data_IF_232439995218
#
_entry.id   IF_232439995218
#
_cell.length_a   1.000
_cell.length_b   1.000
_cell.length_c   1.000
_cell.angle_alpha   90.00
_cell.angle_beta   90.00
_cell.angle_gamma   90.00
#
_symmetry.space_group_name_H-M   'P 1'
#
loop_
_entity.id
_entity.type
_entity.pdbx_description
1 polymer ?
#
# COMPACT_ATOMS: atom_id res chain seq x y z
N UNK A 1 0.95 -20.19 -18.43
CA UNK A 1 2.40 -21.27 -18.36
C UNK A 1 2.74 -22.19 -19.60
N UNK A 2 4.23 -22.32 -19.95
CA UNK A 2 4.37 -22.78 -20.99
C UNK A 2 3.91 -23.77 -21.37
N UNK A 3 3.41 -24.47 -22.67
CA UNK A 3 2.52 -25.53 -22.53
C UNK A 3 3.63 -27.11 -22.31
N UNK A 4 5.28 -26.93 -22.62
CA UNK A 4 6.15 -28.36 -21.59
C UNK A 4 6.39 -27.66 -20.51
N UNK A 5 5.67 -26.89 -19.87
CA UNK A 5 5.58 -27.02 -18.19
C UNK A 5 4.63 -27.39 -17.83
N UNK A 6 3.67 -27.24 -18.41
CA UNK A 6 2.38 -27.63 -18.02
C UNK A 6 2.10 -29.02 -18.41
N UNK A 7 2.63 -29.95 -19.46
CA UNK A 7 3.12 -31.28 -19.62
C UNK A 7 3.57 -31.84 -18.55
N UNK A 8 4.79 -31.27 -17.77
CA UNK A 8 5.38 -31.79 -16.55
C UNK A 8 4.43 -32.04 -15.43
N UNK A 9 4.22 -30.90 -15.35
CA UNK A 9 3.48 -30.92 -13.99
C UNK A 9 2.05 -32.18 -14.19
N UNK A 10 1.84 -32.10 -14.84
CA UNK A 10 0.83 -32.89 -15.18
C UNK A 10 0.75 -34.32 -15.35
N UNK A 11 2.34 -34.54 -15.79
CA UNK A 11 2.91 -36.03 -15.80
C UNK A 11 3.16 -36.34 -14.22
N UNK A 12 3.59 -35.56 -13.77
CA UNK A 12 3.89 -35.48 -11.84
C UNK A 12 2.91 -35.47 -11.22
N UNK A 13 1.31 -35.27 -11.76
CA UNK A 13 0.48 -35.85 -10.67
C UNK A 13 0.20 -37.23 -10.80
N UNK A 14 0.37 -38.18 -11.41
CA UNK A 14 0.73 -39.84 -11.91
C UNK A 14 1.14 -40.60 -11.25
N UNK A 15 2.20 -39.52 -9.77
CA UNK A 15 2.94 -40.05 -8.99
C UNK A 15 1.99 -39.55 -7.51
N UNK A 16 2.14 -40.32 -6.66
CA UNK A 16 1.68 -40.08 -5.24
C UNK A 16 3.31 -39.53 -4.45
N UNK A 17 3.20 -38.34 -4.55
CA UNK A 17 4.17 -37.29 -3.89
C UNK A 17 4.13 -37.91 -2.35
N UNK A 18 4.38 -38.92 -1.51
CA UNK A 18 4.06 -38.58 0.12
C UNK A 18 5.67 -38.43 0.30
N UNK A 19 5.61 -37.11 1.48
CA UNK A 19 6.32 -36.63 2.19
C UNK A 19 6.49 -37.47 3.88
N UNK A 20 7.54 -37.93 4.68
CA UNK A 20 7.49 -38.24 5.68
C UNK A 20 7.78 -37.14 6.68
N UNK A 21 6.37 -36.23 7.23
CA UNK A 21 6.54 -35.18 7.93
C UNK A 21 6.36 -35.36 9.37
N UNK A 22 6.43 -36.35 9.66
CA UNK A 22 6.77 -36.80 11.33
C UNK A 22 7.70 -36.27 12.03
N UNK A 23 8.60 -36.25 11.68
CA UNK A 23 9.78 -35.13 12.71
C UNK A 23 9.70 -33.94 12.96
N UNK A 24 8.73 -33.44 11.66
CA UNK A 24 8.66 -31.83 11.41
C UNK A 24 7.40 -31.86 12.19
N UNK A 25 6.06 -32.07 12.40
CA UNK A 25 5.16 -32.52 13.23
C UNK A 25 5.30 -32.72 14.50
N UNK A 26 6.29 -33.12 15.13
CA UNK A 26 6.76 -33.44 16.12
C UNK A 26 8.15 -32.11 17.09
N UNK A 27 8.44 -31.88 16.18
CA UNK A 27 8.96 -30.01 16.19
C UNK A 27 7.96 -28.78 16.27
N UNK A 28 6.92 -28.73 15.10
CA UNK A 28 6.00 -27.60 14.96
C UNK A 28 4.47 -28.89 15.04
N UNK A 29 3.81 -28.78 16.05
CA UNK A 29 2.70 -28.98 16.31
C UNK A 29 1.68 -28.00 15.44
N UNK A 30 0.96 -28.19 14.70
CA UNK A 30 -0.37 -27.79 13.95
C UNK A 30 -1.27 -28.68 13.43
N UNK A 31 -2.88 -27.90 13.98
CA UNK A 31 -3.58 -28.84 12.99
C UNK A 31 -3.72 -28.64 11.55
N UNK A 32 -3.94 -29.52 10.95
CA UNK A 32 -3.67 -29.52 9.71
C UNK A 32 -5.13 -29.43 8.91
N UNK A 33 -5.21 -28.21 8.14
CA UNK A 33 -6.59 -27.84 7.83
C UNK A 33 -6.29 -28.90 6.33
N UNK A 34 -7.85 -29.19 6.08
CA UNK A 34 -8.07 -29.68 5.09
C UNK A 34 -8.02 -29.24 3.23
N UNK A 35 -7.40 -29.49 2.63
CA UNK A 35 -7.11 -28.95 1.30
C UNK A 35 -8.46 -28.19 0.77
N UNK A 36 -9.54 -28.43 0.93
CA UNK A 36 -10.53 -27.66 0.29
C UNK A 36 -11.15 -26.80 1.18
N UNK A 37 -10.65 -26.56 2.55
CA UNK A 37 -11.37 -25.49 3.76
C UNK A 37 -10.10 -24.73 3.56
N UNK A 38 -9.00 -24.81 2.94
CA UNK A 38 -7.68 -24.15 2.94
C UNK A 38 -7.93 -23.04 1.57
N UNK A 39 -7.95 -24.02 0.72
CA UNK A 39 -8.86 -23.27 -0.83
C UNK A 39 -9.83 -21.98 0.04
N UNK A 40 -10.89 -22.60 0.39
CA UNK A 40 -11.99 -21.59 0.92
C UNK A 40 -11.50 -20.33 1.42
N UNK A 41 -10.46 -20.78 2.45
CA UNK A 41 -9.98 -19.90 3.46
C UNK A 41 -9.55 -18.58 2.64
N UNK A 42 -8.22 -19.20 1.88
CA UNK A 42 -7.51 -18.73 0.77
C UNK A 42 -8.67 -17.33 -0.17
N UNK A 43 -9.27 -18.00 -0.73
CA UNK A 43 -10.08 -17.31 -1.71
C UNK A 43 -11.64 -16.03 -1.01
N UNK A 44 -11.63 -16.56 0.24
CA UNK A 44 -12.62 -15.53 1.13
C UNK A 44 -11.81 -14.43 1.74
N UNK A 45 -10.49 -14.79 2.09
CA UNK A 45 -9.65 -13.66 2.33
C UNK A 45 -8.84 -12.89 1.25
N UNK A 46 -8.99 -13.54 -0.23
CA UNK A 46 -8.97 -12.99 -1.46
C UNK A 46 -10.05 -11.65 -1.85
N UNK A 47 -11.12 -12.40 -1.52
CA UNK A 47 -12.19 -11.49 -1.61
C UNK A 47 -12.38 -10.28 -0.71
N UNK A 48 -11.87 -10.45 0.52
CA UNK A 48 -12.09 -9.41 1.57
C UNK A 48 -11.12 -8.32 1.20
N UNK A 49 -9.95 -8.27 0.00
CA UNK A 49 -9.01 -7.56 -0.21
C UNK A 49 -8.09 -7.17 1.20
N UNK A 50 -7.75 -8.51 1.84
CA UNK A 50 -7.47 -8.34 3.08
C UNK A 50 -5.44 -8.11 2.57
N UNK A 51 -5.25 -6.47 2.82
CA UNK A 51 -4.01 -6.30 3.02
C UNK A 51 -3.12 -6.99 4.13
N UNK A 52 -2.55 -8.00 4.05
CA UNK A 52 -1.75 -8.09 5.16
C UNK A 52 -0.52 -6.71 5.14
N UNK A 53 -0.64 -5.46 5.41
CA UNK A 53 0.12 -4.66 5.80
C UNK A 53 1.54 -5.22 6.99
N UNK A 54 1.00 -6.19 7.38
CA UNK A 54 2.24 -6.40 8.50
C UNK A 54 3.31 -7.38 7.39
N UNK A 55 3.21 -7.78 6.19
CA UNK A 55 3.92 -8.18 5.14
C UNK A 55 4.08 -7.39 3.94
N UNK A 56 3.59 -6.16 4.53
CA UNK A 56 3.75 -5.28 2.86
C UNK A 56 3.13 -5.64 1.66
N UNK A 57 2.63 -6.87 1.67
CA UNK A 57 1.84 -7.70 0.29
C UNK A 57 0.79 -6.58 -0.07
N UNK A 58 0.31 -6.39 -1.46
CA UNK A 58 -0.52 -5.31 -1.66
C UNK A 58 -1.39 -6.41 -2.91
N UNK A 59 -2.61 -7.23 -3.13
CA UNK A 59 -3.02 -7.90 -3.54
C UNK A 59 -3.60 -6.88 -4.92
N UNK A 60 -3.88 -6.06 -5.07
CA UNK A 60 -4.31 -4.82 -6.22
C UNK A 60 -2.62 -4.96 -6.89
N UNK A 61 -1.66 -4.22 -6.55
CA UNK A 61 -0.75 -4.19 -7.09
C UNK A 61 0.11 -5.42 -7.79
N UNK A 62 0.16 -6.57 -6.78
CA UNK A 62 0.13 -7.83 -7.26
C UNK A 62 -0.44 -7.90 -8.84
N UNK A 63 -1.82 -8.05 -8.82
CA UNK A 63 -2.67 -7.99 -9.80
C UNK A 63 -2.42 -6.68 -11.04
N UNK A 64 -2.22 -5.99 -10.88
CA UNK A 64 -2.25 -5.03 -11.50
C UNK A 64 -0.59 -4.68 -12.60
N UNK A 65 0.73 -5.01 -11.78
CA UNK A 65 1.83 -5.29 -12.47
C UNK A 65 2.50 -6.63 -12.12
N UNK A 66 2.70 -7.32 -11.55
CA UNK A 66 3.46 -8.65 -11.34
C UNK A 66 3.56 -9.34 -10.25
N UNK A 67 3.40 -10.53 -10.00
CA UNK A 67 3.96 -11.27 -8.87
C UNK A 67 4.85 -10.92 -7.80
N UNK A 68 6.01 -10.75 -8.52
CA UNK A 68 6.73 -10.04 -7.69
C UNK A 68 7.06 -9.19 -7.15
N UNK A 69 6.15 -7.89 -7.17
CA UNK A 69 5.60 -6.43 -7.19
C UNK A 69 4.61 -6.64 -5.63
N UNK A 70 4.28 -7.78 -5.05
CA UNK A 70 3.10 -7.84 -3.63
C UNK A 70 4.36 -7.38 -2.92
N UNK A 71 5.49 -7.21 -2.72
CA UNK A 71 6.14 -7.11 -1.40
C UNK A 71 7.00 -5.63 -1.15
N UNK A 72 6.85 -4.73 -0.37
CA UNK A 72 7.27 -3.41 -0.36
C UNK A 72 8.45 -3.56 0.99
N UNK A 73 9.87 -4.13 0.35
CA UNK A 73 10.90 -3.94 1.08
C UNK A 73 11.52 -2.60 1.66
N UNK A 74 11.25 -1.54 1.15
CA UNK A 74 11.22 -0.15 1.43
C UNK A 74 10.68 0.59 2.20
N UNK A 75 10.62 1.73 3.20
CA UNK A 75 9.65 2.18 3.53
C UNK A 75 10.19 3.75 4.03
N UNK A 76 9.51 4.65 4.62
CA UNK A 76 9.74 6.17 4.46
C UNK A 76 8.60 6.99 5.11
N UNK A 77 8.21 6.81 6.33
CA UNK A 77 7.09 7.71 6.94
C UNK A 77 7.36 8.29 7.99
N UNK A 78 6.58 9.26 8.67
CA UNK A 78 6.33 9.64 9.82
C UNK A 78 4.87 9.34 10.87
N UNK A 79 5.55 9.30 12.28
CA UNK A 79 4.15 9.45 13.10
C UNK A 79 3.97 10.05 14.00
N UNK A 80 3.25 10.64 13.83
CA UNK A 80 3.41 12.51 15.52
C UNK A 80 1.49 11.90 15.96
N UNK A 81 1.77 12.42 17.37
CA UNK A 81 1.14 12.52 18.31
C UNK A 81 -0.11 13.86 18.03
N UNK A 82 -1.23 13.18 18.08
CA UNK A 82 -2.20 14.36 18.19
C UNK A 82 -3.32 14.40 19.31
N UNK A 83 -4.02 15.60 19.49
CA UNK A 83 -5.27 15.60 20.69
C UNK A 83 -6.78 15.45 20.04
N UNK A 84 -6.46 15.63 18.47
CA UNK A 84 -7.58 15.90 17.63
C UNK A 84 -8.35 14.10 17.35
N UNK A 85 -9.65 14.36 17.57
CA UNK A 85 -10.32 13.29 17.09
C UNK A 85 -10.27 12.30 16.31
N UNK A 86 -10.46 11.15 16.12
CA UNK A 86 -10.13 10.34 15.49
C UNK A 86 -11.17 10.85 13.63
N UNK A 87 -12.29 10.93 13.90
CA UNK A 87 -13.36 11.55 13.28
C UNK A 87 -12.64 12.87 12.46
N UNK A 88 -12.25 13.67 13.48
CA UNK A 88 -10.98 14.93 12.55
C UNK A 88 -9.90 14.52 11.90
N UNK A 89 -9.27 13.49 12.61
CA UNK A 89 -8.15 12.98 11.68
C UNK A 89 -8.82 12.76 10.35
N UNK A 90 -9.52 11.57 10.25
CA UNK A 90 -9.85 10.91 9.04
C UNK A 90 -10.54 12.06 8.33
N UNK A 91 -12.00 13.23 8.33
CA UNK A 91 -11.88 13.70 7.77
C UNK A 91 -10.82 14.95 6.80
N UNK A 92 -9.62 15.01 7.37
CA UNK A 92 -8.64 15.93 6.94
C UNK A 92 -8.20 15.10 5.83
N UNK A 93 -7.62 13.56 6.48
CA UNK A 93 -7.11 12.25 5.22
C UNK A 93 -7.61 12.35 4.22
N UNK A 94 -8.89 12.19 4.75
CA UNK A 94 -10.05 12.21 3.32
C UNK A 94 -9.95 13.17 1.85
N UNK A 95 -9.65 14.44 2.61
CA UNK A 95 -9.36 16.00 1.81
C UNK A 95 -7.65 15.88 0.86
N UNK A 96 -7.31 14.64 0.75
CA UNK A 96 -5.72 14.94 0.34
C UNK A 96 -6.39 14.55 -1.39
N UNK A 97 -5.88 15.09 -2.04
CA UNK A 97 -5.75 15.46 -3.60
C UNK A 97 -6.72 17.12 -4.20
N UNK A 98 -6.81 17.17 -5.30
CA UNK A 98 -7.57 18.16 -5.45
C UNK A 98 -7.34 19.72 -5.00
N UNK A 99 -8.15 20.18 -4.43
CA UNK A 99 -7.84 21.97 -3.80
C UNK A 99 -6.72 22.05 -2.72
N UNK A 100 -6.84 20.49 -1.57
CA UNK A 100 -5.59 20.77 -0.22
C UNK A 100 -4.48 20.43 -1.30
N UNK A 101 -4.33 19.10 -2.11
CA UNK A 101 -3.17 18.43 -2.77
C UNK A 101 -3.05 17.76 -1.67
N UNK A 102 -1.59 17.86 -1.42
CA UNK A 102 -0.82 16.93 -0.49
C UNK A 102 -0.44 17.22 0.56
N UNK A 103 -1.04 18.66 1.59
CA UNK A 103 -1.67 19.55 2.92
C UNK A 103 0.29 20.07 2.86
N UNK A 104 1.25 19.48 2.28
CA UNK A 104 2.49 20.06 2.72
C UNK A 104 3.35 20.00 1.31
N UNK A 105 4.17 20.11 0.61
CA UNK A 105 5.70 20.22 0.03
C UNK A 105 4.71 20.68 -1.49
N UNK A 106 4.22 21.00 -1.84
CA UNK A 106 2.93 21.55 -3.07
C UNK A 106 4.03 21.10 -4.35
N UNK A 107 5.28 22.25 -3.51
CA UNK A 107 6.39 22.71 -4.88
C UNK A 107 6.97 21.40 -5.30
N UNK A 108 7.23 20.36 -4.55
CA UNK A 108 8.01 19.11 -5.21
C UNK A 108 7.00 18.12 -5.65
N UNK A 109 5.51 18.09 -4.90
CA UNK A 109 4.76 17.60 -6.22
C UNK A 109 4.51 17.86 -7.25
N UNK A 110 4.26 19.04 -7.73
CA UNK A 110 4.84 19.75 -8.58
C UNK A 110 5.44 19.44 -9.37
N UNK A 111 7.07 20.02 -9.21
CA UNK A 111 7.72 19.39 -9.77
C UNK A 111 8.08 17.83 -10.49
N UNK A 112 7.41 16.81 -9.21
CA UNK A 112 7.41 15.77 -10.02
C UNK A 112 6.78 15.48 -11.07
N UNK A 113 5.49 15.98 -10.86
CA UNK A 113 4.61 15.83 -12.12
C UNK A 113 4.79 16.79 -13.44
N UNK A 114 5.76 17.57 -13.12
CA UNK A 114 6.66 18.18 -14.56
C UNK A 114 7.39 17.41 -14.89
N UNK A 115 8.09 16.33 -13.89
CA UNK A 115 8.79 15.27 -14.79
C UNK A 115 7.90 14.55 -15.19
N UNK A 116 7.14 13.77 -14.77
CA UNK A 116 6.27 12.74 -15.35
C UNK A 116 5.96 13.19 -16.94
N UNK A 117 5.44 14.37 -16.92
CA UNK A 117 5.28 14.76 -18.44
C UNK A 117 6.08 14.90 -19.14
N UNK A 118 7.88 14.82 -18.62
CA UNK A 118 8.87 14.97 -19.34
C UNK A 118 9.48 13.44 -19.90
N UNK A 119 8.54 12.53 -19.16
CA UNK A 119 8.87 11.12 -19.45
C UNK A 119 7.44 10.83 -20.31
N UNK A 120 6.96 11.16 -21.29
CA UNK A 120 5.59 11.30 -21.66
C UNK A 120 4.21 10.22 -20.68
N UNK A 121 4.25 10.76 -19.59
CA UNK A 121 3.61 10.33 -18.65
C UNK A 121 2.20 11.18 -18.25
N UNK A 122 0.87 11.08 -18.77
CA UNK A 122 -0.27 12.21 -18.66
C UNK A 122 -0.68 12.20 -17.39
N UNK A 123 -0.55 12.42 -16.19
CA UNK A 123 -1.13 12.72 -14.74
C UNK A 123 -2.44 12.67 -15.15
N UNK A 124 -2.90 11.96 -14.67
CA UNK A 124 -4.56 12.45 -14.04
C UNK A 124 -4.71 13.19 -12.89
N UNK A 125 -5.15 14.31 -13.21
CA UNK A 125 -5.74 15.21 -12.34
C UNK A 125 -6.97 15.51 -11.63
N UNK A 126 -7.10 15.31 -10.32
CA UNK A 126 -8.55 16.18 -9.72
C UNK A 126 -8.77 14.63 -8.75
N UNK A 127 -9.89 14.91 -8.12
CA UNK A 127 -10.73 14.24 -7.13
C UNK A 127 -11.93 13.90 -7.57
N UNK A 128 -12.77 12.83 -6.73
CA UNK A 128 -14.10 12.42 -7.48
C UNK A 128 -14.99 13.88 -7.48
N UNK A 129 -15.49 13.43 -6.81
CA UNK A 129 -16.79 14.86 -6.93
C UNK A 129 -17.69 14.54 -5.96
N UNK A 130 -17.37 13.40 -5.43
CA UNK A 130 -18.38 12.58 -3.77
C UNK A 130 -17.09 12.96 -2.83
N UNK A 131 -17.87 13.46 -1.41
CA UNK A 131 -17.06 13.87 -0.48
C UNK A 131 -16.10 12.92 0.19
N UNK A 132 -16.15 11.88 0.23
CA UNK A 132 -15.24 10.47 0.80
C UNK A 132 -15.04 9.80 -0.26
N UNK A 133 -13.48 9.20 -0.04
CA UNK A 133 -12.75 8.86 -1.18
C UNK A 133 -13.27 7.02 -0.79
N UNK A 134 -13.49 6.51 -2.09
CA UNK A 134 -13.90 5.11 -1.79
C UNK A 134 -12.91 4.10 -2.58
N UNK A 135 -12.98 2.80 -2.53
CA UNK A 135 -11.86 2.00 -2.95
C UNK A 135 -12.27 1.71 -4.55
N UNK A 136 -11.41 1.91 -5.53
CA UNK A 136 -11.28 2.12 -6.66
C UNK A 136 -10.99 3.57 -7.40
N UNK A 137 -11.14 4.44 -6.58
CA UNK A 137 -11.18 5.79 -6.62
C UNK A 137 -9.63 6.08 -7.61
N UNK A 138 -9.77 7.17 -8.33
CA UNK A 138 -8.88 8.28 -8.32
C UNK A 138 -8.29 9.44 -7.84
N UNK A 139 -7.14 9.76 -7.18
CA UNK A 139 -7.36 10.79 -6.72
C UNK A 139 -5.74 11.27 -7.47
N UNK A 140 -5.75 12.43 -7.91
CA UNK A 140 -4.69 12.76 -9.48
C UNK A 140 -3.98 11.52 -9.83
N UNK A 141 -2.68 11.02 -9.34
CA UNK A 141 -2.68 10.02 -10.18
C UNK A 141 -2.15 8.51 -9.12
N UNK A 142 -2.76 9.11 -8.05
CA UNK A 142 -3.04 7.62 -7.44
C UNK A 142 -4.27 6.87 -7.33
N UNK A 143 -4.58 5.53 -7.06
CA UNK A 143 -5.33 4.91 -7.34
C UNK A 143 -5.83 4.38 -5.22
N UNK A 144 -6.82 4.34 -5.12
CA UNK A 144 -7.47 4.25 -3.85
C UNK A 144 -7.80 2.76 -3.62
N UNK A 145 -6.79 1.99 -2.78
CA UNK A 145 -6.59 0.57 -2.70
C UNK A 145 -7.97 0.11 -1.21
N UNK A 146 -7.54 1.00 -0.20
CA UNK A 146 -7.77 0.96 1.08
C UNK A 146 -8.61 1.96 1.74
N UNK A 147 -10.09 1.69 2.15
CA UNK A 147 -10.71 3.29 2.80
C UNK A 147 -11.29 2.17 4.14
N UNK A 148 -10.75 2.36 4.98
CA UNK A 148 -11.46 1.63 6.23
C UNK A 148 -11.37 3.09 7.17
N UNK A 149 -12.57 3.46 7.57
CA UNK A 149 -13.36 4.69 8.32
C UNK A 149 -12.63 4.70 9.29
N UNK A 150 -11.99 5.99 9.83
CA UNK A 150 -11.27 6.50 10.99
C UNK A 150 -10.24 5.56 11.61
N UNK A 151 -9.22 4.44 10.35
CA UNK A 151 -8.46 3.88 10.85
C UNK A 151 -7.30 3.87 9.69
N UNK A 152 -7.58 3.49 8.26
CA UNK A 152 -6.58 3.83 7.51
C UNK A 152 -7.34 4.07 5.92
N UNK A 153 -6.43 4.95 5.14
CA UNK A 153 -6.36 5.09 3.94
C UNK A 153 -5.32 4.85 3.44
N UNK A 154 -5.12 3.84 2.12
CA UNK A 154 -3.84 3.78 1.27
C UNK A 154 -4.39 3.89 -0.41
N UNK A 155 -3.19 4.46 -0.47
CA UNK A 155 -3.16 5.04 -2.04
C UNK A 155 -2.30 4.19 -2.78
N UNK A 156 -2.49 3.46 -3.83
CA UNK A 156 -1.34 2.90 -4.66
C UNK A 156 -0.71 3.98 -5.56
N UNK A 157 0.83 3.93 -5.99
CA UNK A 157 1.24 4.92 -6.78
C UNK A 157 1.05 4.07 -8.27
N UNK A 158 0.53 5.63 -8.92
CA UNK A 158 0.31 5.59 -10.13
C UNK A 158 1.01 5.99 -11.32
N UNK A 159 2.27 7.06 -10.51
CA UNK A 159 2.92 7.42 -11.75
C UNK A 159 4.42 6.62 -12.22
N UNK A 160 4.92 7.39 -13.04
CA UNK A 160 5.78 6.46 -13.53
C UNK A 160 7.32 6.69 -13.06
N UNK A 161 7.84 5.39 -12.29
CA UNK A 161 9.31 5.39 -11.81
C UNK A 161 9.52 3.92 -11.49
N UNK A 162 10.58 3.62 -11.72
CA UNK A 162 11.40 2.07 -11.84
C UNK A 162 10.91 1.21 -10.59
N UNK A 163 9.64 1.10 -9.75
CA UNK A 163 9.43 0.58 -8.97
C UNK A 163 7.51 0.41 -8.93
N UNK A 164 6.96 0.09 -7.72
CA UNK A 164 5.96 0.40 -7.44
C UNK A 164 5.74 1.14 -5.77
N UNK A 165 4.94 1.45 -5.27
CA UNK A 165 4.61 2.45 -3.92
C UNK A 165 3.11 2.74 -3.69
N UNK A 166 3.20 2.73 -2.45
CA UNK A 166 1.64 3.16 -2.30
C UNK A 166 2.36 3.83 -0.73
N UNK A 167 0.88 4.87 -0.85
CA UNK A 167 0.96 5.95 0.15
C UNK A 167 -0.02 5.70 1.41
N UNK A 168 0.64 5.11 2.58
CA UNK A 168 -0.59 4.91 3.75
C UNK A 168 -1.04 6.00 4.96
N UNK A 169 -2.12 6.19 5.32
CA UNK A 169 -2.38 7.34 6.37
C UNK A 169 -3.06 5.73 7.10
N UNK A 170 -2.17 5.85 8.73
CA UNK A 170 -2.86 5.16 9.45
C UNK A 170 -3.13 5.54 10.86
N UNK A 171 -4.51 5.57 11.33
CA UNK A 171 -4.44 6.25 12.45
C UNK A 171 -4.82 5.16 13.82
N UNK A 172 -4.66 5.98 14.75
CA UNK A 172 -5.05 4.61 16.19
C UNK A 172 -5.29 5.19 17.10
N UNK A 173 -5.67 4.79 18.05
CA UNK A 173 -6.30 5.58 19.34
C UNK A 173 -5.69 4.87 20.54
N UNK A 174 -4.83 5.92 21.20
CA UNK A 174 -4.52 5.20 22.33
C UNK A 174 -4.69 5.88 23.51
N UNK A 175 -5.71 6.06 23.60
CA UNK A 175 -6.36 6.53 24.61
C UNK A 175 -6.93 8.47 24.95
N UNK A 176 -5.39 8.39 25.60
CA UNK A 176 -4.97 9.80 26.08
C UNK A 176 -4.40 11.12 24.95
N UNK A 177 -4.07 9.72 23.72
CA UNK A 177 -3.80 10.75 22.01
C UNK A 177 -3.90 9.82 20.72
N UNK A 178 -3.60 10.67 19.88
CA UNK A 178 -4.00 9.99 18.54
C UNK A 178 -2.87 9.95 17.92
N UNK A 179 -2.37 8.80 17.39
CA UNK A 179 -1.56 8.79 16.07
C UNK A 179 -1.76 8.63 14.87
N UNK A 180 -0.98 9.71 14.02
CA UNK A 180 -1.47 9.59 12.89
C UNK A 180 0.13 9.26 12.91
N UNK A 181 -0.15 8.42 10.97
CA UNK A 181 1.39 7.02 10.53
C UNK A 181 1.29 7.71 9.14
N UNK A 182 1.90 8.30 8.50
CA UNK A 182 2.03 9.00 7.16
C UNK A 182 2.88 8.54 6.94
N UNK A 183 2.90 7.04 5.34
CA UNK A 183 3.99 6.15 5.33
C UNK A 183 4.11 5.86 4.02
N UNK A 184 5.60 5.89 3.21
CA UNK A 184 5.50 5.35 1.95
C UNK A 184 5.94 3.92 1.82
N UNK A 185 5.71 3.20 1.33
CA UNK A 185 5.95 1.87 1.43
C UNK A 185 6.62 1.46 -0.61
N UNK A 186 7.25 0.94 -0.58
CA UNK A 186 8.56 1.52 -1.83
C UNK A 186 8.94 -0.07 -1.94
N UNK A 187 8.36 -0.94 -3.48
CA UNK A 187 8.96 -1.96 -4.06
C UNK A 187 9.69 -1.29 -5.18
N UNK A 188 11.21 -1.63 -5.05
CA UNK A 188 12.18 -1.21 -6.45
C UNK A 188 12.38 -2.39 -7.57
N UNK A 189 11.83 -2.01 -8.52
CA UNK A 189 12.22 -2.70 -9.72
C UNK A 189 14.10 -2.56 -10.54
N UNK A 190 14.39 -3.38 -9.59
CA UNK A 190 16.01 -4.07 -9.83
C UNK A 190 16.94 -2.41 -8.82
N UNK A 191 18.48 -2.49 -9.67
CA UNK A 191 18.96 -1.35 -8.98
C UNK A 191 18.37 0.04 -9.38
N UNK A 192 17.89 0.63 -10.69
CA UNK A 192 16.98 1.45 -10.89
C UNK A 192 16.43 2.25 -9.95
N UNK A 193 15.53 1.02 -9.85
CA UNK A 193 14.60 1.49 -8.66
C UNK A 193 14.76 1.59 -7.25
N UNK A 194 16.10 0.95 -6.90
CA UNK A 194 16.80 0.90 -5.42
C UNK A 194 17.93 2.14 -5.84
N UNK A 195 18.44 2.84 -6.71
CA UNK A 195 19.08 4.22 -6.80
C UNK A 195 18.17 4.95 -6.66
N UNK A 196 16.83 5.15 -7.14
CA UNK A 196 15.87 6.11 -7.55
C UNK A 196 15.00 6.21 -6.01
N UNK A 197 15.39 5.36 -5.23
CA UNK A 197 14.79 5.51 -3.55
C UNK A 197 15.80 6.07 -2.89
N UNK A 198 16.54 5.80 -2.64
CA UNK A 198 18.24 6.46 -1.92
C UNK A 198 18.24 7.82 -2.28
N UNK A 199 17.99 8.25 -3.02
CA UNK A 199 18.23 9.61 -3.99
C UNK A 199 17.02 10.36 -3.54
N UNK A 200 15.66 9.54 -3.40
CA UNK A 200 14.09 10.03 -2.78
C UNK A 200 14.21 10.30 -1.43
N UNK A 201 14.96 9.64 -0.58
CA UNK A 201 15.02 9.85 0.92
C UNK A 201 14.98 11.23 1.37
N UNK A 202 15.80 11.95 1.42
CA UNK A 202 15.45 13.53 1.97
C UNK A 202 14.43 13.88 1.90
N UNK A 203 13.93 13.77 0.37
CA UNK A 203 12.75 14.59 0.28
C UNK A 203 11.57 13.90 0.89
N UNK A 204 11.30 11.97 0.66
CA UNK A 204 10.28 11.68 1.39
C UNK A 204 10.40 11.52 3.29
N UNK A 205 11.54 12.37 3.68
CA UNK A 205 11.98 12.11 5.10
C UNK A 205 11.69 13.65 5.65
N UNK A 206 11.33 14.45 4.50
CA UNK A 206 10.86 15.87 4.70
C UNK A 206 9.16 15.82 4.43
N UNK A 207 8.76 15.50 2.97
CA UNK A 207 7.11 15.51 2.89
C UNK A 207 6.53 14.92 3.79
N UNK A 208 6.88 13.77 4.27
CA UNK A 208 6.08 12.86 5.17
C UNK A 208 5.96 13.85 6.78
N UNK A 209 6.68 13.80 7.23
CA UNK A 209 7.08 14.60 8.36
C UNK A 209 6.45 15.78 8.12
N UNK A 210 6.40 16.59 7.28
CA UNK A 210 5.66 17.79 7.43
C UNK A 210 3.90 17.49 6.70
N UNK A 211 4.00 16.38 6.05
CA UNK A 211 2.42 16.51 5.81
C UNK A 211 1.78 15.70 7.37
N UNK A 212 2.17 14.81 7.58
CA UNK A 212 1.79 14.41 9.20
C UNK A 212 1.40 15.59 10.07
N UNK A 213 2.41 16.10 10.50
CA UNK A 213 2.05 17.79 11.19
C UNK A 213 1.00 18.66 10.94
N UNK A 214 0.90 18.67 9.30
CA UNK A 214 0.14 19.33 8.71
C UNK A 214 -1.10 19.15 9.02
N UNK A 215 -2.01 17.98 8.92
CA UNK A 215 -2.52 16.86 8.75
C UNK A 215 -3.22 16.83 10.21
N UNK A 216 -2.22 17.09 11.52
CA UNK A 216 -2.46 17.03 12.78
C UNK A 216 -2.97 17.95 13.11
N UNK A 217 -2.60 19.04 12.97
CA UNK A 217 -2.86 20.70 13.08
C UNK A 217 -3.61 20.85 12.17
N UNK A 218 -4.51 20.55 11.21
CA UNK A 218 -5.77 20.90 11.04
C UNK A 218 -7.05 19.97 11.14
N UNK A 219 -6.47 19.20 11.64
CA UNK A 219 -7.92 18.20 12.45
C UNK A 219 -7.77 18.89 13.91
N UNK A 220 -6.75 19.42 14.69
CA UNK A 220 -7.11 19.96 15.79
C UNK A 220 -7.40 21.45 15.93
N UNK A 221 -7.72 22.00 14.75
CA UNK A 221 -8.41 23.68 14.11
C UNK A 221 -9.95 23.10 13.99
N UNK A 222 -10.49 21.56 14.04
CA UNK A 222 -11.83 21.38 13.67
C UNK A 222 -11.94 20.97 15.41
#
# INVERSE_FOLDING_TARGET
>A
VPPTTAKALIQGLKHDLLADDRALRALIPQELIRFDDAVRNTLKEEEKLVNSSDWGYDAQAFARWRPEYGYYPKQAGCTVKTTASLAALWEVVNQIGGKERYFFGNILWQTRGALDLLVGHRLAKGRPAHPWLKVGDTVDSWKVIIVEPEKQLALLFGMKAPGLGRLCFTLKDNGDHRELDVRAWWHPHGMPGLFYWLLMIPAHLFIFRGMAKRIAQLAEEK
#
